data_IF_934130384799
#
_entry.id   IF_934130384799
#
_cell.length_a   1.000
_cell.length_b   1.000
_cell.length_c   1.000
_cell.angle_alpha   90.00
_cell.angle_beta   90.00
_cell.angle_gamma   90.00
#
_symmetry.space_group_name_H-M   'P 1'
#
loop_
_entity.id
_entity.type
_entity.pdbx_description
1 polymer ?
#
# COMPACT_ATOMS: atom_id res chain seq x y z
N UNK A 1 -22.38 21.28 -14.50
CA UNK A 1 -21.63 20.25 -14.69
C UNK A 1 -20.97 19.68 -13.16
N UNK A 2 -21.86 18.72 -13.69
CA UNK A 2 -21.90 17.74 -12.28
C UNK A 2 -20.15 17.33 -12.11
N UNK A 3 -19.71 17.16 -10.48
CA UNK A 3 -18.64 16.75 -9.75
C UNK A 3 -17.86 15.55 -10.60
N UNK A 4 -18.94 14.49 -11.18
CA UNK A 4 -18.14 13.10 -11.50
C UNK A 4 -17.63 13.33 -13.06
N UNK A 5 -17.86 14.57 -13.63
CA UNK A 5 -17.67 14.88 -14.86
C UNK A 5 -16.36 15.93 -14.70
N UNK A 6 -16.21 16.65 -13.68
CA UNK A 6 -15.60 17.66 -13.23
C UNK A 6 -13.84 16.58 -13.09
N UNK A 7 -13.99 15.98 -12.42
CA UNK A 7 -12.99 15.37 -12.37
C UNK A 7 -12.60 14.33 -13.43
N UNK A 8 -13.38 13.25 -14.03
CA UNK A 8 -13.48 12.83 -15.37
C UNK A 8 -12.15 13.40 -15.93
N UNK A 9 -12.85 14.79 -16.43
CA UNK A 9 -12.09 15.83 -17.27
C UNK A 9 -10.72 16.29 -17.30
N UNK A 10 -10.69 16.54 -15.57
CA UNK A 10 -9.19 16.89 -15.06
C UNK A 10 -8.79 15.54 -15.56
N UNK A 11 -8.90 14.24 -15.32
CA UNK A 11 -8.04 13.24 -15.48
C UNK A 11 -7.73 12.91 -16.81
N UNK A 12 -8.85 13.16 -17.62
CA UNK A 12 -8.58 12.88 -19.23
C UNK A 12 -7.61 13.76 -20.21
N UNK A 13 -8.05 15.21 -19.50
CA UNK A 13 -7.09 16.44 -19.83
C UNK A 13 -5.39 16.51 -19.56
N UNK A 14 -5.63 15.77 -18.60
CA UNK A 14 -3.96 15.70 -17.62
C UNK A 14 -2.98 15.29 -18.79
N UNK A 15 -1.91 16.19 -19.03
CA UNK A 15 -0.92 15.60 -19.93
C UNK A 15 -0.17 15.49 -19.55
N UNK A 16 0.67 14.17 -20.25
CA UNK A 16 1.76 13.32 -19.90
C UNK A 16 2.62 13.93 -19.46
N UNK A 17 3.32 13.86 -17.71
CA UNK A 17 3.81 14.09 -16.33
C UNK A 17 5.30 13.97 -17.03
N UNK A 18 5.86 15.34 -16.83
CA UNK A 18 7.19 15.46 -17.27
C UNK A 18 8.46 16.10 -16.35
N UNK A 19 7.38 16.59 -14.97
CA UNK A 19 8.39 16.93 -13.70
C UNK A 19 9.01 15.93 -13.00
N UNK A 20 10.23 16.16 -13.04
CA UNK A 20 11.52 15.15 -12.62
C UNK A 20 11.06 14.13 -11.20
N UNK A 21 10.76 15.03 -10.22
CA UNK A 21 10.41 14.67 -8.97
C UNK A 21 9.17 13.89 -9.25
N UNK A 22 8.23 13.91 -9.43
CA UNK A 22 6.86 13.11 -9.52
C UNK A 22 6.89 11.71 -10.27
N UNK A 23 7.74 12.05 -11.50
CA UNK A 23 8.49 10.67 -12.38
C UNK A 23 9.52 10.21 -11.39
N UNK A 24 10.14 10.34 -10.90
CA UNK A 24 11.70 9.64 -10.10
C UNK A 24 10.89 9.12 -8.78
N UNK A 25 9.56 9.86 -7.88
CA UNK A 25 8.60 8.96 -7.15
C UNK A 25 7.58 8.01 -7.46
N UNK A 26 7.02 7.96 -8.68
CA UNK A 26 6.68 7.00 -9.24
C UNK A 26 7.63 5.56 -9.72
N UNK A 27 8.36 6.02 -10.10
CA UNK A 27 9.76 4.85 -10.55
C UNK A 27 9.95 4.02 -9.19
N UNK A 28 10.26 5.16 -8.07
CA UNK A 28 10.53 4.35 -6.48
C UNK A 28 9.38 3.56 -6.18
N UNK A 29 8.45 3.95 -6.56
CA UNK A 29 7.17 3.29 -6.42
C UNK A 29 7.02 2.06 -7.15
N UNK A 30 7.47 1.91 -8.20
CA UNK A 30 7.38 0.14 -9.17
C UNK A 30 8.49 -0.64 -8.50
N UNK A 31 9.68 0.17 -7.89
CA UNK A 31 10.68 -0.42 -7.75
C UNK A 31 10.00 -1.10 -5.90
N UNK A 32 9.49 -0.69 -5.41
CA UNK A 32 8.75 -1.07 -3.96
C UNK A 32 7.78 -2.32 -4.44
N UNK A 33 6.98 -1.81 -5.18
CA UNK A 33 6.07 -2.87 -5.80
C UNK A 33 6.37 -4.24 -6.35
N UNK A 34 7.50 -4.33 -7.21
CA UNK A 34 8.70 -5.48 -7.85
C UNK A 34 8.85 -5.92 -6.06
N UNK A 35 9.62 -5.15 -5.18
CA UNK A 35 10.43 -5.71 -3.98
C UNK A 35 9.25 -6.59 -3.35
N UNK A 36 8.21 -5.98 -2.60
CA UNK A 36 7.15 -6.38 -1.96
C UNK A 36 6.76 -7.46 -2.85
N UNK A 37 6.43 -7.71 -4.12
CA UNK A 37 5.84 -8.68 -4.66
C UNK A 37 6.38 -9.95 -4.67
N UNK A 38 7.93 -9.68 -5.09
CA UNK A 38 8.57 -10.85 -5.52
C UNK A 38 9.39 -11.36 -3.82
N UNK A 39 8.81 -10.85 -2.69
CA UNK A 39 9.05 -11.61 -1.77
C UNK A 39 8.04 -12.62 -1.54
N UNK A 40 6.79 -12.47 -1.95
CA UNK A 40 5.48 -12.84 -1.28
C UNK A 40 5.47 -14.24 -2.47
N UNK A 41 6.24 -14.35 -3.28
CA UNK A 41 5.79 -15.45 -4.24
C UNK A 41 5.60 -16.64 -3.79
N UNK A 42 6.58 -17.43 -3.02
CA UNK A 42 6.59 -18.55 -2.08
C UNK A 42 5.78 -18.75 -0.94
N UNK A 43 5.19 -17.19 -0.42
CA UNK A 43 4.34 -17.77 0.87
C UNK A 43 3.21 -18.52 -0.01
N UNK A 44 2.61 -19.52 1.73
CA UNK A 44 1.64 -20.45 1.19
C UNK A 44 -0.05 -19.82 0.50
N UNK A 45 0.06 -18.92 1.09
CA UNK A 45 -1.28 -18.32 0.86
C UNK A 45 -1.38 -17.91 -0.83
N UNK A 46 -0.04 -17.18 -1.18
CA UNK A 46 0.00 -16.89 -2.62
C UNK A 46 0.31 -18.16 -3.46
N UNK A 47 0.28 -19.45 -3.02
CA UNK A 47 0.21 -20.36 -3.53
C UNK A 47 -1.02 -21.27 -3.87
N UNK A 48 -1.58 -21.03 -2.79
CA UNK A 48 -3.16 -21.22 -2.95
C UNK A 48 -3.99 -20.70 -3.33
N UNK A 49 -3.74 -18.96 -3.73
CA UNK A 49 -4.81 -18.52 -4.65
C UNK A 49 -4.20 -18.88 -6.02
N UNK A 50 -3.03 -19.05 -5.94
CA UNK A 50 -2.46 -19.24 -7.54
C UNK A 50 -2.87 -20.90 -8.08
N UNK A 51 -3.21 -21.49 -7.21
CA UNK A 51 -3.36 -22.92 -7.34
C UNK A 51 -5.04 -22.68 -7.72
N UNK A 52 -6.12 -22.05 -7.10
CA UNK A 52 -7.13 -21.83 -7.24
C UNK A 52 -7.69 -21.25 -8.59
N UNK A 53 -6.94 -20.25 -8.74
CA UNK A 53 -6.75 -19.62 -10.32
C UNK A 53 -6.41 -20.49 -11.68
N UNK A 54 -5.45 -21.51 -11.11
CA UNK A 54 -5.27 -22.49 -12.20
C UNK A 54 -6.38 -23.58 -12.30
N UNK A 55 -6.91 -23.71 -11.41
CA UNK A 55 -8.17 -24.90 -11.24
C UNK A 55 -9.34 -24.03 -11.87
N UNK A 56 -9.80 -23.39 -11.65
CA UNK A 56 -10.47 -22.34 -12.19
C UNK A 56 -10.45 -21.91 -13.56
N UNK A 57 -9.10 -22.07 -14.01
CA UNK A 57 -8.96 -21.79 -15.68
C UNK A 57 -9.41 -20.69 -16.31
N UNK A 58 -9.63 -20.31 -17.59
CA UNK A 58 -9.42 -19.07 -18.54
C UNK A 58 -8.37 -18.70 -19.25
N UNK A 59 -8.56 -17.60 -20.27
CA UNK A 59 -8.18 -17.70 -21.33
C UNK A 59 -6.86 -16.73 -20.85
N UNK A 60 -5.46 -17.08 -21.23
CA UNK A 60 -4.68 -16.85 -20.38
C UNK A 60 -3.93 -15.39 -21.11
N UNK A 61 -3.87 -14.33 -20.72
CA UNK A 61 -3.87 -12.96 -21.31
C UNK A 61 -2.47 -12.43 -20.76
N UNK A 62 -2.99 -12.24 -19.00
CA UNK A 62 -1.92 -11.34 -18.35
C UNK A 62 -0.46 -12.64 -17.12
N UNK A 63 0.59 -11.79 -17.09
CA UNK A 63 1.04 -12.35 -16.53
C UNK A 63 0.97 -12.46 -14.73
N UNK A 64 0.99 -13.59 -14.09
CA UNK A 64 1.32 -13.67 -13.09
C UNK A 64 2.51 -13.53 -12.38
N UNK A 65 2.61 -12.49 -11.90
CA UNK A 65 3.95 -11.83 -11.31
C UNK A 65 5.22 -12.89 -10.35
N UNK A 66 6.13 -12.90 -11.17
CA UNK A 66 7.34 -13.99 -10.52
C UNK A 66 6.70 -15.35 -10.86
N UNK A 67 6.29 -15.86 -11.37
CA UNK A 67 5.51 -17.34 -11.54
C UNK A 67 5.62 -17.93 -13.12
N UNK A 68 6.02 -17.25 -13.74
CA UNK A 68 6.23 -17.68 -14.96
C UNK A 68 4.83 -18.23 -15.73
N UNK A 69 3.80 -17.87 -15.54
CA UNK A 69 2.67 -18.47 -16.18
C UNK A 69 1.40 -17.05 -16.01
N UNK A 70 0.39 -17.61 -17.16
CA UNK A 70 -0.67 -16.40 -17.56
C UNK A 70 -1.82 -16.82 -17.03
N UNK A 71 -2.67 -16.03 -16.73
CA UNK A 71 -4.31 -16.15 -16.22
C UNK A 71 -5.05 -15.34 -17.19
N UNK A 72 -6.41 -14.88 -16.60
CA UNK A 72 -7.34 -13.86 -17.26
C UNK A 72 -6.35 -12.61 -16.70
N UNK A 73 -6.85 -11.92 -17.29
CA UNK A 73 -5.96 -10.65 -16.88
C UNK A 73 -6.92 -10.20 -15.35
N UNK A 74 -8.22 -10.49 -14.92
CA UNK A 74 -8.22 -10.11 -13.81
C UNK A 74 -8.03 -10.98 -12.77
N UNK A 75 -8.10 -12.27 -13.11
CA UNK A 75 -7.33 -13.60 -12.01
C UNK A 75 -5.62 -12.79 -11.82
N UNK A 76 -4.89 -12.21 -12.69
CA UNK A 76 -3.76 -11.82 -12.63
C UNK A 76 -3.40 -10.62 -11.61
N UNK A 77 -5.11 -9.29 -12.57
CA UNK A 77 -4.66 -8.33 -11.13
C UNK A 77 -5.10 -9.13 -9.94
N UNK A 78 -5.82 -9.95 -9.42
CA UNK A 78 -6.00 -10.43 -8.13
C UNK A 78 -5.02 -11.15 -7.30
N UNK A 79 -3.92 -11.78 -8.05
CA UNK A 79 -3.40 -12.44 -7.77
C UNK A 79 -1.66 -11.50 -7.24
N UNK A 80 -1.56 -10.35 -8.50
CA UNK A 80 -0.51 -9.70 -8.40
C UNK A 80 -0.55 -8.91 -7.16
N UNK A 81 -1.75 -8.12 -7.14
CA UNK A 81 -2.41 -7.23 -5.73
C UNK A 81 -1.96 -7.85 -4.20
N UNK A 82 -2.79 -9.20 -4.12
CA UNK A 82 -2.45 -9.71 -3.19
C UNK A 82 -1.43 -9.87 -2.68
N UNK A 83 -0.44 -10.63 -3.55
CA UNK A 83 0.99 -10.91 -3.22
C UNK A 83 1.92 -9.66 -3.06
N UNK A 84 1.74 -8.37 -3.71
CA UNK A 84 2.11 -7.30 -3.47
C UNK A 84 2.36 -6.90 -1.97
N UNK A 85 0.68 -6.65 -1.47
CA UNK A 85 0.20 -6.48 -0.16
C UNK A 85 0.28 -7.98 1.04
N UNK A 86 0.83 -8.81 0.78
CA UNK A 86 0.70 -10.07 1.59
C UNK A 86 1.84 -10.09 2.79
N UNK A 87 2.75 -9.25 2.95
CA UNK A 87 3.46 -9.07 3.63
C UNK A 87 3.42 -8.00 4.55
N UNK A 88 2.38 -6.81 4.03
CA UNK A 88 2.49 -5.70 4.64
C UNK A 88 3.96 -5.03 4.14
N UNK A 89 4.41 -5.13 3.00
CA UNK A 89 5.91 -4.68 3.06
C UNK A 89 6.08 -3.74 1.71
N UNK A 90 4.83 -3.12 1.23
CA UNK A 90 4.26 -2.78 0.44
C UNK A 90 4.33 -0.94 0.70
N UNK A 91 4.26 -0.06 -0.01
CA UNK A 91 4.14 1.30 0.23
C UNK A 91 2.86 1.91 0.87
N UNK A 92 2.26 3.11 1.81
CA UNK A 92 1.23 3.46 1.91
C UNK A 92 1.34 4.47 1.81
N UNK A 93 0.73 5.59 2.19
CA UNK A 93 -0.56 6.84 1.74
C UNK A 93 -1.47 7.64 2.76
N UNK A 94 -0.63 8.07 3.43
CA UNK A 94 -1.18 9.18 4.70
C UNK A 94 -2.76 9.32 4.44
N UNK A 95 -2.95 10.16 3.11
CA UNK A 95 -4.88 10.17 2.83
C UNK A 95 -5.26 9.26 3.04
N UNK A 96 -4.78 8.44 1.83
CA UNK A 96 -5.59 7.29 2.01
C UNK A 96 -5.93 6.40 3.53
N UNK A 97 -4.72 6.13 4.33
CA UNK A 97 -4.63 5.21 5.47
C UNK A 97 -4.41 3.93 4.63
N UNK A 98 -4.04 3.93 3.72
CA UNK A 98 -3.72 2.83 2.88
C UNK A 98 -2.58 2.37 2.02
N UNK A 99 -2.68 1.51 1.10
CA UNK A 99 -1.62 1.11 0.02
C UNK A 99 -1.57 0.93 -1.24
N UNK A 100 -1.76 1.84 -1.96
CA UNK A 100 -1.90 2.48 -2.92
C UNK A 100 -1.84 1.55 -4.39
N UNK A 101 -0.21 1.31 -3.96
CA UNK A 101 0.78 0.57 -5.35
C UNK A 101 0.37 -0.69 -5.71
N UNK A 102 0.26 -1.68 -4.51
CA UNK A 102 -0.46 -2.43 -4.57
C UNK A 102 -1.77 -2.81 -5.47
N UNK A 103 -2.40 -1.78 -5.44
CA UNK A 103 -4.27 -1.93 -6.35
C UNK A 103 -3.70 -1.73 -7.64
N UNK A 104 -2.98 -0.38 -7.79
CA UNK A 104 -2.87 0.40 -8.99
C UNK A 104 -2.04 -0.39 -10.78
N UNK A 105 -0.74 -0.03 -9.54
CA UNK A 105 0.17 -1.38 -10.67
C UNK A 105 -0.46 -2.41 -10.68
N UNK A 106 -0.97 -3.28 -10.11
CA UNK A 106 -1.40 -4.80 -10.33
C UNK A 106 -2.35 -4.42 -11.26
N UNK A 107 -3.23 -3.80 -11.38
CA UNK A 107 -4.26 -3.62 -12.30
C UNK A 107 -3.34 -2.83 -13.70
N UNK A 108 -2.80 -2.17 -13.61
CA UNK A 108 -2.28 -1.64 -14.61
C UNK A 108 -1.12 -2.44 -15.41
N UNK A 109 -0.15 -3.37 -14.71
CA UNK A 109 0.53 -4.37 -15.39
C UNK A 109 -0.42 -5.96 -16.17
N UNK A 110 -1.81 -5.40 -15.42
CA UNK A 110 -3.02 -7.01 -16.19
C UNK A 110 -3.26 -6.67 -16.87
N UNK A 111 -3.62 -4.95 -17.53
CA UNK A 111 -4.03 -4.42 -18.30
C UNK A 111 -3.48 -4.73 -19.68
N UNK A 112 -2.34 -4.64 -19.75
CA UNK A 112 -1.36 -4.30 -20.99
C UNK A 112 -1.70 -5.18 -22.30
N UNK A 113 -2.03 -6.49 -21.87
CA UNK A 113 -2.01 -7.62 -22.78
C UNK A 113 -3.64 -7.43 -23.18
N UNK A 114 -4.40 -6.77 -22.58
CA UNK A 114 -5.82 -6.67 -22.87
C UNK A 114 -6.23 -6.40 -24.35
N UNK A 115 -5.31 -5.37 -24.48
CA UNK A 115 -5.53 -4.60 -26.20
C UNK A 115 -4.16 -5.14 -27.17
N UNK A 116 -4.62 -4.96 -28.29
CA UNK A 116 -3.66 -5.28 -29.19
C UNK A 116 -2.77 -3.74 -29.62
N UNK A 117 -3.25 -2.73 -28.79
CA UNK A 117 -3.43 -1.37 -29.06
C UNK A 117 -2.11 -0.74 -28.41
N UNK A 118 -1.92 0.35 -29.86
CA UNK A 118 -0.27 1.27 -29.74
C UNK A 118 0.50 1.22 -28.31
N UNK A 119 1.42 1.29 -28.65
CA UNK A 119 2.96 1.46 -27.90
C UNK A 119 2.66 2.27 -27.12
N UNK A 120 2.25 1.69 -25.80
CA UNK A 120 2.64 2.43 -24.54
C UNK A 120 3.67 2.36 -24.49
N UNK A 121 4.68 4.41 -24.08
CA UNK A 121 5.60 4.57 -23.60
C UNK A 121 5.23 4.52 -21.87
N UNK A 122 6.61 4.05 -21.47
CA UNK A 122 6.60 4.40 -19.79
C UNK A 122 6.31 5.41 -19.44
N UNK A 123 6.82 6.83 -19.64
CA UNK A 123 6.16 8.09 -19.36
C UNK A 123 4.36 7.86 -19.20
N UNK A 124 3.57 7.45 -20.27
CA UNK A 124 2.64 7.57 -20.25
C UNK A 124 1.68 6.56 -19.02
N UNK A 125 2.66 4.89 -19.02
CA UNK A 125 1.80 4.23 -18.18
C UNK A 125 3.03 5.19 -16.49
N UNK A 126 3.50 5.45 -16.20
CA UNK A 126 3.99 6.49 -14.93
C UNK A 126 3.14 7.43 -14.48
N UNK A 127 2.77 8.13 -15.90
CA UNK A 127 1.49 9.25 -15.57
C UNK A 127 -0.49 8.45 -15.04
N UNK A 128 -0.40 7.71 -15.93
CA UNK A 128 -1.32 7.03 -15.47
C UNK A 128 -1.52 6.71 -14.10
N UNK A 129 -0.41 5.62 -13.26
CA UNK A 129 -0.17 5.81 -12.15
C UNK A 129 -0.16 6.79 -11.34
N UNK A 130 0.41 7.66 -11.32
CA UNK A 130 0.40 9.46 -10.85
C UNK A 130 -0.81 9.30 -10.32
N UNK A 131 -1.92 9.14 -11.58
CA UNK A 131 -3.20 9.91 -12.01
C UNK A 131 -4.21 8.52 -10.58
N UNK A 132 -3.91 7.71 -11.08
CA UNK A 132 -4.47 6.53 -9.87
C UNK A 132 -4.21 7.10 -8.53
N UNK A 133 -2.32 7.46 -8.42
CA UNK A 133 -2.61 7.58 -6.78
C UNK A 133 -3.01 8.81 -6.41
N UNK A 134 -3.26 9.87 -7.47
CA UNK A 134 -4.26 11.16 -6.72
C UNK A 134 -5.55 11.10 -6.69
N UNK A 135 -6.00 10.22 -7.44
CA UNK A 135 -7.76 9.77 -7.18
C UNK A 135 -7.97 9.19 -5.97
N UNK A 136 -7.27 8.06 -5.53
CA UNK A 136 -7.06 7.77 -4.19
C UNK A 136 -6.61 8.28 -3.41
N UNK A 137 -5.78 8.66 -3.30
CA UNK A 137 -5.49 10.24 -1.92
C UNK A 137 -6.51 11.25 -1.51
N UNK A 138 -6.72 11.73 -2.60
CA UNK A 138 -8.48 13.04 -2.74
C UNK A 138 -9.52 12.11 -2.21
N UNK A 139 -9.83 10.79 -3.01
CA UNK A 139 -11.41 10.02 -1.94
C UNK A 139 -11.04 9.99 -0.99
N UNK A 140 -9.51 9.51 -0.50
CA UNK A 140 -9.29 9.28 1.07
C UNK A 140 -9.34 10.59 1.95
N UNK A 141 -8.76 11.99 1.40
CA UNK A 141 -9.10 13.47 1.91
C UNK A 141 -10.56 13.29 2.43
N UNK A 142 -11.46 12.91 1.40
CA UNK A 142 -12.74 13.24 1.27
C UNK A 142 -13.52 12.60 2.67
N UNK A 143 -13.15 11.05 2.42
CA UNK A 143 -13.67 10.33 3.61
C UNK A 143 -12.85 10.35 4.77
N UNK A 144 -11.98 9.94 4.80
CA UNK A 144 -11.21 9.98 6.20
C UNK A 144 -10.95 11.24 7.25
N UNK A 145 -11.40 10.95 8.73
CA UNK A 145 -10.86 9.86 8.96
C UNK A 145 -12.24 8.65 9.48
N UNK A 146 -13.33 9.33 9.01
CA UNK A 146 -14.44 8.78 9.69
C UNK A 146 -14.73 7.55 8.83
N UNK A 147 -14.64 7.39 7.81
CA UNK A 147 -14.29 5.84 6.69
C UNK A 147 -13.72 4.91 7.39
N UNK A 148 -12.29 4.93 7.75
CA UNK A 148 -12.01 4.27 8.44
C UNK A 148 -11.95 3.82 9.47
N UNK A 149 -12.31 4.66 10.42
CA UNK A 149 -12.68 4.38 11.92
C UNK A 149 -14.17 3.69 11.84
N UNK A 150 -14.74 4.06 11.13
CA UNK A 150 -16.27 3.27 11.13
C UNK A 150 -16.17 1.53 10.41
N UNK A 151 -14.41 1.27 10.09
CA UNK A 151 -14.28 0.11 9.97
C UNK A 151 -13.74 -0.82 8.18
N UNK A 152 -13.96 0.60 7.74
CA UNK A 152 -13.51 0.35 6.26
C UNK A 152 -12.31 0.29 6.12
N UNK A 153 -11.68 -0.82 5.21
CA UNK A 153 -10.70 -0.54 4.80
C UNK A 153 -9.76 0.13 2.90
N UNK A 154 -9.43 1.73 3.60
CA UNK A 154 -9.26 2.55 2.26
C UNK A 154 -8.45 1.70 1.30
N UNK A 155 -7.66 1.05 1.47
CA UNK A 155 -7.51 0.22 -0.05
C UNK A 155 -8.36 -0.24 -0.67
N UNK A 156 -9.07 -1.54 -0.45
CA UNK A 156 -10.12 -2.21 -1.28
C UNK A 156 -11.06 -1.10 -1.72
N UNK A 157 -11.64 0.22 -0.68
CA UNK A 157 -12.84 0.60 -0.93
C UNK A 157 -12.50 1.89 -2.07
N UNK A 158 -11.51 2.45 -1.76
CA UNK A 158 -10.52 3.38 -2.63
C UNK A 158 -10.15 2.83 -4.37
N UNK A 159 -9.56 1.18 -3.73
CA UNK A 159 -8.67 1.42 -4.91
C UNK A 159 -9.08 0.95 -5.91
N UNK A 160 -10.01 0.10 -6.38
CA UNK A 160 -10.31 0.08 -7.62
C UNK A 160 -11.31 1.47 -7.81
N UNK A 161 -11.50 1.91 -7.76
CA UNK A 161 -12.32 3.48 -8.20
C UNK A 161 -10.47 4.34 -8.48
N UNK A 162 -9.52 4.29 -8.26
CA UNK A 162 -8.38 4.84 -8.43
C UNK A 162 -7.79 4.01 -9.73
N UNK A 163 -7.86 2.66 -9.42
CA UNK A 163 -7.36 2.03 -11.03
C UNK A 163 -8.30 1.97 -12.11
N UNK A 164 -9.28 2.33 -12.07
CA UNK A 164 -9.83 2.43 -13.02
C UNK A 164 -9.80 3.87 -13.95
N UNK A 165 -9.38 4.81 -13.06
CA UNK A 165 -8.93 6.14 -13.55
C UNK A 165 -7.54 5.76 -14.35
N UNK A 166 -6.37 5.22 -13.07
CA UNK A 166 -5.16 5.33 -14.22
C UNK A 166 -5.43 4.04 -15.72
N UNK A 167 -6.45 3.24 -15.92
CA UNK A 167 -6.23 2.26 -17.23
C UNK A 167 -7.35 2.86 -18.16
N UNK A 168 -8.48 3.74 -17.47
CA UNK A 168 -9.13 4.53 -18.59
C UNK A 168 -8.15 5.75 -18.89
N UNK A 169 -7.56 6.49 -18.65
CA UNK A 169 -6.44 7.63 -18.47
C UNK A 169 -5.00 6.72 -19.84
N UNK A 170 -4.63 5.67 -19.19
CA UNK A 170 -3.60 4.95 -19.92
C UNK A 170 -3.82 4.49 -21.60
N UNK A 171 -5.40 3.86 -21.59
CA UNK A 171 -5.73 3.84 -23.29
C UNK A 171 -6.79 4.49 -23.77
N UNK A 172 -6.63 5.78 -23.05
CA UNK A 172 -7.79 7.25 -23.35
C UNK A 172 -8.83 6.61 -24.09
N UNK A 173 -9.69 5.66 -22.76
CA UNK A 173 -11.25 5.12 -22.73
C UNK A 173 -12.05 6.83 -22.30
N UNK A 174 -13.28 6.77 -23.00
CA UNK A 174 -14.10 7.73 -23.35
C UNK A 174 -14.88 7.44 -22.00
N UNK A 175 -15.39 6.34 -21.52
CA UNK A 175 -15.99 5.90 -20.73
C UNK A 175 -15.93 6.05 -19.09
N UNK A 176 -15.23 6.60 -18.71
CA UNK A 176 -14.23 6.94 -17.62
C UNK A 176 -15.02 7.29 -16.22
N UNK A 177 -16.33 7.62 -16.81
CA UNK A 177 -17.48 8.41 -15.50
C UNK A 177 -18.19 6.44 -15.21
N UNK A 178 -18.24 5.96 -16.18
CA UNK A 178 -19.38 5.19 -16.20
C UNK A 178 -18.01 3.80 -15.51
N UNK A 179 -17.36 4.04 -15.65
CA UNK A 179 -15.68 3.34 -15.16
C UNK A 179 -15.94 3.08 -13.44
N UNK A 180 -15.36 4.94 -13.40
CA UNK A 180 -15.90 5.18 -11.71
C UNK A 180 -17.04 4.50 -11.11
N UNK A 181 -18.28 5.05 -11.59
CA UNK A 181 -19.68 4.26 -11.01
C UNK A 181 -19.77 2.79 -10.79
N UNK A 182 -19.10 2.11 -12.13
CA UNK A 182 -18.87 0.65 -11.79
C UNK A 182 -18.08 0.05 -11.09
N UNK A 183 -16.70 0.57 -10.72
CA UNK A 183 -16.29 0.20 -9.76
C UNK A 183 -16.37 0.74 -8.18
N UNK A 184 -16.95 1.81 -8.31
CA UNK A 184 -17.78 2.37 -6.85
C UNK A 184 -18.47 1.41 -6.12
N UNK A 185 -19.65 1.17 -6.93
CA UNK A 185 -20.52 0.03 -6.49
C UNK A 185 -20.28 -1.17 -6.46
N UNK A 186 -19.29 -1.32 -6.56
CA UNK A 186 -18.08 -2.59 -6.23
C UNK A 186 -17.21 -2.53 -4.56
N UNK A 187 -17.19 -1.69 -4.19
CA UNK A 187 -15.82 -0.85 -3.07
C UNK A 187 -16.91 -1.77 -1.79
N UNK A 188 -15.52 -2.44 -1.33
CA UNK A 188 -15.80 -3.28 -0.32
C UNK A 188 -14.75 -3.82 0.64
N UNK A 189 -14.90 -4.13 1.58
CA UNK A 189 -13.76 -4.69 2.35
C UNK A 189 -13.70 -3.95 4.04
N UNK A 190 -13.19 -4.93 5.00
CA UNK A 190 -13.63 -4.05 6.16
C UNK A 190 -12.21 -4.76 7.23
N UNK A 191 -12.09 -3.50 7.99
CA UNK A 191 -10.54 -3.76 8.41
C UNK A 191 -10.68 -4.61 9.85
N UNK A 192 -11.32 -5.63 10.04
CA UNK A 192 -11.86 -6.54 10.92
C UNK A 192 -11.17 -8.15 10.38
N UNK A 193 -10.67 -7.57 9.46
CA UNK A 193 -9.76 -8.75 8.62
C UNK A 193 -8.28 -8.55 8.78
N UNK A 194 -8.05 -7.39 9.71
CA UNK A 194 -6.86 -7.59 9.58
C UNK A 194 -5.62 -8.49 10.28
N UNK A 195 -4.86 -8.50 10.40
CA UNK A 195 -3.73 -9.79 10.84
C UNK A 195 -4.29 -11.25 10.35
N UNK A 196 -5.03 -11.43 9.22
CA UNK A 196 -5.29 -12.32 8.12
C UNK A 196 -5.37 -12.14 6.92
N UNK A 197 -5.12 -13.61 5.93
CA UNK A 197 -4.43 -13.42 4.82
C UNK A 197 -6.02 -12.08 3.51
N UNK A 198 -6.86 -12.14 4.52
CA UNK A 198 -8.12 -11.65 4.02
C UNK A 198 -7.74 -10.09 3.41
N UNK A 199 -6.73 -9.50 4.71
CA UNK A 199 -7.12 -7.89 4.48
C UNK A 199 -5.90 -8.04 3.28
N UNK A 200 -4.77 -8.57 2.66
CA UNK A 200 -3.80 -8.43 1.87
C UNK A 200 -5.19 -8.65 0.38
N UNK A 201 -5.76 -9.83 0.41
CA UNK A 201 -6.72 -10.20 -0.83
C UNK A 201 -7.60 -9.08 -0.95
N UNK A 202 -8.08 -8.45 -0.05
CA UNK A 202 -8.67 -6.93 -0.33
C UNK A 202 -8.26 -5.98 -1.60
N UNK A 203 -6.49 -6.00 -1.78
CA UNK A 203 -6.38 -5.31 -2.48
C UNK A 203 -6.33 -5.97 -4.17
N UNK A 204 -6.03 -7.28 -3.73
CA UNK A 204 -5.92 -8.19 -4.91
C UNK A 204 -7.58 -8.15 -5.99
N UNK A 205 -8.92 -8.24 -5.03
CA UNK A 205 -10.37 -7.66 -4.99
C UNK A 205 -10.30 -6.40 -5.67
N UNK A 206 -9.38 -5.87 -5.24
CA UNK A 206 -9.81 -3.64 -5.76
C UNK A 206 -9.65 -4.03 -7.07
N UNK A 207 -7.87 -4.30 -7.20
CA UNK A 207 -7.40 -4.30 -8.34
C UNK A 207 -8.38 -5.42 -9.76
N UNK A 208 -8.75 -6.16 -9.38
CA UNK A 208 -9.73 -7.09 -10.25
C UNK A 208 -10.59 -6.11 -10.90
N UNK A 209 -11.35 -5.58 -9.59
CA UNK A 209 -13.02 -4.99 -9.61
C UNK A 209 -12.32 -4.32 -11.08
N UNK A 210 -11.23 -3.29 -11.00
CA UNK A 210 -10.79 -1.98 -12.11
C UNK A 210 -10.75 -2.87 -13.16
N UNK A 211 -9.71 -3.94 -13.55
CA UNK A 211 -10.24 -4.89 -15.13
C UNK A 211 -11.32 -5.37 -15.08
N UNK A 212 -12.22 -6.00 -14.23
CA UNK A 212 -13.67 -6.52 -14.73
C UNK A 212 -14.44 -5.17 -14.99
N UNK A 213 -14.72 -4.13 -14.41
CA UNK A 213 -15.31 -3.03 -14.91
C UNK A 213 -14.70 -2.60 -16.29
N UNK A 214 -13.44 -2.31 -16.72
CA UNK A 214 -13.10 -1.59 -17.94
C UNK A 214 -13.81 -3.29 -19.00
N UNK A 215 -13.64 -3.88 -18.83
CA UNK A 215 -13.94 -5.22 -19.41
C UNK A 215 -15.94 -4.99 -19.83
N UNK A 216 -15.86 -5.13 -18.75
CA UNK A 216 -17.68 -4.65 -18.77
C UNK A 216 -18.53 -3.77 -19.79
N UNK A 217 -17.09 -2.62 -19.59
CA UNK A 217 -17.63 -1.96 -20.52
C UNK A 217 -17.32 -1.27 -22.04
N UNK A 218 -16.59 -2.14 -22.48
CA UNK A 218 -15.54 -2.33 -23.61
C UNK A 218 -16.72 -3.55 -24.00
N UNK A 219 -17.46 -4.38 -23.09
CA UNK A 219 -18.31 -5.33 -23.98
C UNK A 219 -20.18 -4.59 -24.10
N UNK A 220 -19.95 -3.11 -24.06
CA UNK A 220 -21.41 -2.75 -24.24
C UNK A 220 -22.23 -2.46 -22.65
N UNK A 221 -21.16 -2.70 -21.71
CA UNK A 221 -22.45 -2.55 -20.40
C UNK A 221 -22.16 -0.71 -20.33
N UNK A 222 -23.39 -0.50 -19.53
CA UNK A 222 -23.39 1.05 -19.40
C UNK A 222 -23.33 0.70 -17.72
N UNK A 223 -23.12 1.98 -17.48
CA UNK A 223 -23.48 2.38 -15.70
C UNK A 223 -23.89 3.99 -16.28
N UNK A 224 -24.17 4.60 -14.72
CA UNK A 224 -24.35 5.96 -14.13
C UNK A 224 -23.68 6.75 -14.43
N UNK A 225 -23.41 7.97 -14.97
CA UNK A 225 -22.31 8.48 -14.99
C UNK A 225 -22.07 9.57 -13.85
N UNK A 226 -22.72 9.41 -12.88
CA UNK A 226 -22.73 10.31 -11.69
C UNK A 226 -22.37 9.66 -10.40
N UNK A 227 -21.32 8.96 -10.35
CA UNK A 227 -20.92 8.32 -9.16
C UNK A 227 -21.25 8.82 -7.53
N UNK A 228 -20.58 10.27 -8.08
CA UNK A 228 -20.26 11.41 -6.47
C UNK A 228 -21.59 12.43 -6.38
N UNK A 229 -22.90 11.75 -7.04
CA UNK A 229 -24.16 11.95 -6.06
C UNK A 229 -24.38 12.45 -4.92
N UNK A 230 -24.45 13.81 -4.77
CA UNK A 230 -24.17 14.36 -3.00
C UNK A 230 -25.33 13.27 -2.41
N UNK A 231 -26.34 12.90 -2.85
CA UNK A 231 -26.91 12.04 -1.81
C UNK A 231 -26.88 10.75 -1.62
N UNK A 232 -26.33 10.02 -2.86
CA UNK A 232 -26.37 8.88 -3.19
C UNK A 232 -25.23 8.30 -3.70
N UNK A 233 -24.22 8.95 -4.07
CA UNK A 233 -22.94 8.79 -4.47
C UNK A 233 -21.83 8.10 -3.64
N UNK A 234 -20.89 8.01 -4.05
CA UNK A 234 -19.93 7.23 -3.36
C UNK A 234 -19.41 7.88 -2.14
N UNK A 235 -19.31 9.38 -1.64
CA UNK A 235 -18.93 10.05 -0.94
C UNK A 235 -20.12 10.33 0.00
N UNK A 236 -21.03 10.42 -0.44
CA UNK A 236 -22.50 10.57 0.67
C UNK A 236 -22.45 8.65 1.58
N UNK A 237 -22.48 7.75 0.69
CA UNK A 237 -22.40 6.50 1.18
C UNK A 237 -21.74 6.44 2.09
N UNK A 238 -20.09 6.75 1.98
CA UNK A 238 -19.52 6.23 2.68
C UNK A 238 -17.86 7.19 3.64
N UNK A 239 -19.00 8.40 3.32
CA UNK A 239 -17.73 9.35 4.59
C UNK A 239 -18.61 10.31 4.51
N UNK A 240 -18.57 11.81 5.49
CA UNK A 240 -18.81 12.88 5.93
C UNK A 240 -18.83 14.13 5.54
N UNK A 241 -17.56 14.04 4.88
CA UNK A 241 -16.96 15.39 4.67
C UNK A 241 -17.36 15.63 3.20
N UNK A 242 -17.21 17.25 2.35
CA UNK A 242 -17.77 17.79 1.53
C UNK A 242 -16.56 17.11 0.69
N UNK A 243 -17.12 16.82 -0.61
CA UNK A 243 -16.37 16.17 -2.07
C UNK A 243 -15.92 17.66 -3.08
N UNK A 244 -15.79 18.81 -2.30
CA UNK A 244 -14.98 19.79 -2.82
C UNK A 244 -13.32 20.07 -3.14
N UNK A 245 -12.66 19.28 -2.11
CA UNK A 245 -11.63 18.72 -1.79
C UNK A 245 -11.07 18.09 -3.13
N UNK A 246 -11.99 17.52 -3.97
CA UNK A 246 -11.61 16.43 -4.80
C UNK A 246 -10.92 16.78 -6.26
N UNK A 247 -11.22 18.41 -6.32
CA UNK A 247 -10.73 19.03 -7.39
C UNK A 247 -9.66 20.01 -7.82
N UNK A 248 -9.15 20.20 -5.89
CA UNK A 248 -8.56 21.10 -5.58
C UNK A 248 -7.02 21.37 -6.43
N UNK A 249 -6.31 22.45 -6.85
CA UNK A 249 -4.81 22.11 -7.04
C UNK A 249 -4.46 21.17 -8.32
N UNK A 250 -5.35 20.50 -9.01
CA UNK A 250 -5.26 19.23 -9.64
C UNK A 250 -4.35 19.52 -10.69
N UNK A 251 -2.75 18.75 -10.97
CA UNK A 251 -1.59 18.71 -11.66
C UNK A 251 -0.76 20.17 -11.25
N UNK A 252 -0.65 20.86 -9.88
CA UNK A 252 -0.06 21.78 -9.62
C UNK A 252 0.53 21.19 -8.08
N UNK A 253 0.35 20.37 -7.17
CA UNK A 253 0.92 19.37 -6.26
C UNK A 253 0.45 18.15 -6.34
N UNK A 254 0.95 17.22 -6.75
CA UNK A 254 0.65 15.63 -6.95
C UNK A 254 0.32 15.21 -5.66
N UNK A 255 -0.26 14.17 -5.65
CA UNK A 255 -0.35 13.36 -3.81
C UNK A 255 0.77 12.46 -3.44
N UNK A 256 1.23 12.02 -5.00
CA UNK A 256 2.55 11.31 -4.83
C UNK A 256 3.62 11.69 -3.86
N UNK A 257 3.80 13.04 -4.54
CA UNK A 257 4.82 14.36 -3.71
C UNK A 257 4.80 14.48 -2.28
N UNK A 258 3.36 14.78 -2.55
CA UNK A 258 2.49 15.98 -0.82
C UNK A 258 1.60 15.26 -0.98
N UNK A 259 0.99 14.75 0.40
CA UNK A 259 2.45 14.41 1.68
C UNK A 259 3.12 13.24 1.04
N UNK A 260 2.83 12.43 -0.03
CA UNK A 260 4.37 11.55 -0.59
C UNK A 260 3.91 10.19 -0.28
N UNK A 261 4.90 9.01 -0.38
CA UNK A 261 4.34 8.07 -0.29
C UNK A 261 5.66 7.45 0.92
N UNK A 262 5.17 6.56 1.83
CA UNK A 262 5.74 5.78 2.50
C UNK A 262 5.96 4.30 1.76
N UNK A 263 8.06 4.15 1.97
CA UNK A 263 8.41 3.17 1.87
C UNK A 263 8.47 2.21 2.95
N UNK A 264 8.49 0.97 3.06
CA UNK A 264 8.89 0.32 4.30
C UNK A 264 10.21 -0.96 3.99
N UNK A 265 11.13 -0.65 4.88
CA UNK A 265 12.07 -1.80 4.88
C UNK A 265 11.92 -2.91 6.26
N UNK A 266 10.60 -3.28 6.32
CA UNK A 266 10.12 -4.18 7.39
C UNK A 266 8.47 -4.83 7.21
N UNK A 267 8.34 -5.66 7.44
CA UNK A 267 6.85 -6.56 6.75
C UNK A 267 6.41 -6.67 8.64
N UNK A 268 5.63 -5.22 8.95
CA UNK A 268 4.77 -4.87 9.82
C UNK A 268 3.78 -3.27 9.32
N UNK A 269 3.08 -3.04 10.08
CA UNK A 269 2.34 -1.61 9.92
C UNK A 269 2.98 -0.85 10.17
N UNK A 270 3.18 0.17 9.22
CA UNK A 270 3.28 1.49 9.44
C UNK A 270 3.49 2.76 10.68
N UNK A 271 2.17 2.13 11.16
CA UNK A 271 1.75 2.73 12.23
C UNK A 271 3.24 1.99 13.97
N UNK A 272 3.39 0.85 13.62
CA UNK A 272 4.13 0.53 14.48
C UNK A 272 5.77 0.64 14.07
N UNK A 273 6.05 1.27 13.06
CA UNK A 273 7.40 1.87 12.62
C UNK A 273 7.67 2.93 13.60
N UNK A 274 7.26 3.76 14.12
CA UNK A 274 7.16 4.95 14.98
C UNK A 274 7.92 4.48 16.22
N UNK A 275 7.19 3.24 16.84
CA UNK A 275 7.40 2.59 17.53
C UNK A 275 8.95 1.70 17.88
N UNK A 276 8.80 1.28 16.37
CA UNK A 276 10.05 0.25 16.46
C UNK A 276 10.99 1.52 16.26
N UNK A 277 11.63 2.18 15.61
CA UNK A 277 12.59 3.71 15.69
C UNK A 277 12.88 3.88 17.03
N UNK A 278 12.10 4.25 17.82
CA UNK A 278 11.94 5.10 18.83
C UNK A 278 12.24 3.99 20.13
N UNK A 279 11.97 2.26 19.87
CA UNK A 279 12.70 1.80 20.80
C UNK A 279 14.05 1.41 20.51
N UNK A 280 14.51 0.81 18.72
CA UNK A 280 15.98 0.63 18.31
C UNK A 280 17.12 1.82 18.82
N UNK A 281 16.26 3.09 18.82
CA UNK A 281 17.40 4.12 19.45
C UNK A 281 17.50 3.96 20.88
N UNK A 282 16.45 3.91 21.82
CA UNK A 282 16.85 3.85 22.95
C UNK A 282 17.38 2.02 23.27
N UNK A 283 17.68 1.48 22.65
CA UNK A 283 18.30 0.10 22.78
C UNK A 283 19.56 0.75 22.02
N UNK A 284 20.03 0.90 21.50
CA UNK A 284 21.58 1.72 20.91
C UNK A 284 22.06 2.85 21.77
N UNK A 285 21.85 3.57 22.32
CA UNK A 285 21.61 4.55 23.32
C UNK A 285 22.40 3.71 24.76
N UNK A 286 21.56 3.02 25.26
CA UNK A 286 21.59 2.21 26.36
C UNK A 286 22.05 0.98 26.75
N UNK A 287 21.76 0.15 26.34
CA UNK A 287 21.65 -0.95 25.89
C UNK A 287 20.94 -1.66 26.99
N UNK A 288 20.27 -1.42 28.04
CA UNK A 288 19.17 -1.91 29.50
C UNK A 288 19.58 -3.01 29.62
N UNK A 289 19.72 -3.88 30.37
CA UNK A 289 19.80 -5.42 30.44
C UNK A 289 18.14 -5.27 30.53
N UNK A 290 17.73 -6.67 29.96
CA UNK A 290 16.47 -6.53 29.92
C UNK A 290 15.35 -6.95 31.37
N UNK A 291 16.05 -8.13 31.99
CA UNK A 291 15.44 -8.08 33.41
C UNK A 291 15.39 -7.00 34.31
N UNK A 292 16.16 -5.78 33.51
CA UNK A 292 16.36 -4.49 34.79
C UNK A 292 14.79 -3.64 34.24
N UNK A 293 14.03 -4.23 33.10
CA UNK A 293 13.14 -3.59 32.94
C UNK A 293 11.63 -3.85 33.66
N UNK A 294 11.19 -2.37 34.69
CA UNK A 294 10.38 -2.49 35.12
C UNK A 294 8.99 -2.30 33.84
N UNK A 295 9.00 -1.36 33.34
CA UNK A 295 7.74 -0.81 32.91
C UNK A 295 8.16 0.03 31.31
N UNK A 296 7.25 -0.35 30.30
CA UNK A 296 7.20 0.00 28.81
C UNK A 296 6.35 1.25 29.03
N UNK A 297 6.23 2.41 28.23
CA UNK A 297 5.35 3.01 28.07
C UNK A 297 5.09 3.63 26.75
N UNK A 298 3.99 3.09 25.41
CA UNK A 298 3.67 3.28 24.55
C UNK A 298 3.00 4.37 24.50
N UNK A 299 3.58 5.95 24.08
CA UNK A 299 2.68 7.20 24.01
C UNK A 299 2.34 7.56 22.76
N UNK A 300 0.87 7.51 22.50
CA UNK A 300 1.02 7.96 20.75
C UNK A 300 -0.07 9.39 20.93
N UNK A 301 0.01 10.12 19.50
CA UNK A 301 -0.82 10.93 19.43
C UNK A 301 -2.38 10.58 19.37
N UNK A 302 -3.77 11.05 20.04
CA UNK A 302 -4.73 10.27 19.59
C UNK A 302 -4.76 9.82 18.32
N UNK A 303 -5.33 8.52 18.43
CA UNK A 303 -5.64 7.32 17.26
C UNK A 303 -4.37 7.10 16.37
N UNK A 304 -3.70 7.12 16.75
CA UNK A 304 -2.23 7.38 15.94
C UNK A 304 -2.08 5.31 16.06
N UNK A 305 -2.82 5.06 17.54
CA UNK A 305 -2.44 3.14 17.27
C UNK A 305 -3.47 2.41 16.50
N UNK A 306 -4.68 3.34 16.04
CA UNK A 306 -6.00 2.50 15.51
C UNK A 306 -5.99 1.39 14.49
N UNK A 307 -4.60 0.82 13.77
CA UNK A 307 -4.27 -0.33 13.07
C UNK A 307 -3.59 -1.68 13.93
N UNK A 308 -3.06 -0.73 15.32
CA UNK A 308 -1.97 -1.61 16.09
C UNK A 308 -2.83 -2.14 17.02
N UNK A 309 -4.42 -3.23 16.58
CA UNK A 309 -5.29 -4.15 17.06
C UNK A 309 -4.86 -5.08 18.35
N UNK A 310 -3.63 -5.52 18.41
CA UNK A 310 -3.47 -6.53 18.87
C UNK A 310 -2.48 -6.10 20.36
N UNK A 311 -2.51 -5.52 21.25
CA UNK A 311 -2.20 -5.19 21.99
C UNK A 311 -1.61 -6.34 22.94
N UNK A 312 -1.28 -7.65 23.00
CA UNK A 312 -1.52 -9.12 23.63
C UNK A 312 -1.22 -10.18 22.31
N UNK A 313 -0.67 -10.18 21.43
CA UNK A 313 -0.63 -10.93 20.32
C UNK A 313 -0.41 -12.40 20.92
N UNK A 314 -1.46 -13.30 20.33
CA UNK A 314 -0.88 -15.00 20.81
C UNK A 314 0.08 -15.56 19.67
N UNK A 315 0.52 -15.10 18.64
CA UNK A 315 0.52 -15.67 17.10
C UNK A 315 2.10 -14.80 17.10
N UNK A 316 3.42 -14.96 16.27
CA UNK A 316 4.43 -13.94 15.88
C UNK A 316 3.54 -12.88 14.80
N UNK A 317 3.28 -13.37 13.63
CA UNK A 317 1.90 -13.27 12.39
C UNK A 317 1.02 -11.90 12.98
N UNK A 318 0.82 -11.96 14.03
CA UNK A 318 -0.15 -10.69 14.93
C UNK A 318 0.67 -9.55 15.21
N UNK A 319 1.80 -9.98 15.85
CA UNK A 319 3.11 -8.83 16.00
C UNK A 319 3.02 -7.96 15.02
N UNK A 320 2.64 -8.37 13.71
CA UNK A 320 3.30 -6.89 12.40
C UNK A 320 1.50 -5.90 12.84
N UNK A 321 0.64 -5.99 13.55
CA UNK A 321 -0.33 -5.69 14.39
C UNK A 321 -0.22 -5.01 15.98
N UNK A 322 0.62 -5.26 16.44
CA UNK A 322 1.44 -4.77 17.53
C UNK A 322 2.07 -4.07 18.05
N UNK A 323 2.15 -2.57 18.46
CA UNK A 323 2.83 -1.99 19.14
C UNK A 323 3.82 -2.21 20.01
N UNK A 324 3.26 -3.28 20.87
CA UNK A 324 3.86 -4.03 22.53
C UNK A 324 4.88 -5.05 21.87
N UNK A 325 4.44 -5.99 21.13
CA UNK A 325 5.18 -6.66 20.01
C UNK A 325 7.01 -6.05 19.70
N UNK A 326 6.36 -5.32 18.53
CA UNK A 326 7.38 -4.31 17.68
C UNK A 326 8.39 -3.61 19.10
N UNK A 327 7.91 -2.79 19.94
CA UNK A 327 8.54 -2.58 20.65
C UNK A 327 9.33 -3.28 22.02
N UNK A 328 9.17 -4.30 21.87
CA UNK A 328 10.05 -5.34 22.75
C UNK A 328 10.69 -6.00 21.99
N UNK A 329 10.65 -6.62 20.35
CA UNK A 329 11.40 -7.01 19.67
C UNK A 329 12.70 -5.72 19.37
N UNK A 330 12.23 -4.84 19.43
CA UNK A 330 13.77 -3.84 18.86
C UNK A 330 14.34 -3.34 20.18
N UNK A 331 13.45 -3.29 20.96
CA UNK A 331 14.78 -3.35 22.68
C UNK A 331 15.20 -4.65 22.77
N UNK A 332 14.92 -5.54 21.99
CA UNK A 332 16.00 -6.70 22.40
C UNK A 332 16.54 -6.50 21.07
N UNK A 333 16.93 -5.90 20.42
CA UNK A 333 17.94 -5.92 18.64
C UNK A 333 17.59 -6.94 18.08
N UNK A 334 16.40 -7.52 18.23
CA UNK A 334 16.06 -8.67 17.42
C UNK A 334 14.99 -8.31 16.34
N UNK A 335 15.66 -8.67 15.11
CA UNK A 335 15.37 -8.84 13.58
C UNK A 335 13.57 -8.64 13.64
N UNK A 336 13.42 -7.78 13.03
CA UNK A 336 12.05 -7.66 12.57
C UNK A 336 11.53 -7.75 10.72
N UNK A 337 12.41 -8.91 10.32
CA UNK A 337 12.28 -9.19 9.26
C UNK A 337 10.85 -9.85 9.09
N UNK A 338 10.73 -10.52 7.86
CA UNK A 338 9.83 -11.40 7.46
C UNK A 338 9.83 -12.86 8.21
N UNK A 339 10.83 -13.05 8.70
CA UNK A 339 10.85 -14.80 9.07
C UNK A 339 10.60 -14.98 10.76
N UNK A 340 10.87 -13.75 11.47
CA UNK A 340 10.06 -13.19 12.83
C UNK A 340 8.22 -13.11 12.72
N UNK A 341 7.56 -13.46 11.59
CA UNK A 341 6.06 -12.90 11.46
C UNK A 341 5.59 -14.09 10.97
N UNK A 342 5.81 -15.27 11.59
CA UNK A 342 5.34 -16.84 11.10
C UNK A 342 3.75 -17.27 12.37
N UNK A 343 3.86 -18.15 12.25
CA UNK A 343 2.37 -18.64 12.83
C UNK A 343 2.54 -19.58 14.05
N UNK A 344 3.90 -19.37 14.39
CA UNK A 344 3.98 -19.57 15.67
C UNK A 344 3.84 -19.13 16.73
N UNK A 345 3.15 -19.38 17.92
CA UNK A 345 2.91 -18.62 19.56
C UNK A 345 4.19 -17.55 19.68
N UNK A 346 4.00 -16.85 20.23
CA UNK A 346 5.39 -15.70 20.89
C UNK A 346 5.16 -16.59 22.05
N UNK A 347 6.89 -16.22 21.96
CA UNK A 347 7.59 -16.85 23.09
C UNK A 347 7.01 -16.64 24.45
N UNK A 348 7.33 -17.09 25.31
CA UNK A 348 6.94 -16.93 26.97
C UNK A 348 7.57 -15.87 27.39
N UNK A 349 8.99 -15.56 27.16
CA UNK A 349 9.80 -14.40 27.18
C UNK A 349 9.51 -13.28 26.63
N UNK A 350 8.76 -12.75 25.26
CA UNK A 350 8.76 -12.09 24.75
C UNK A 350 7.06 -11.48 25.14
N UNK A 351 6.40 -12.29 25.40
CA UNK A 351 5.14 -12.09 26.35
C UNK A 351 5.18 -11.61 27.56
N UNK A 352 6.00 -12.25 28.33
CA UNK A 352 6.49 -11.48 29.80
C UNK A 352 7.25 -10.25 29.92
N UNK A 353 7.40 -9.29 28.78
CA UNK A 353 7.71 -8.22 28.19
C UNK A 353 6.64 -7.41 27.84
N UNK A 354 5.98 -8.10 27.18
CA UNK A 354 4.68 -7.35 26.12
C UNK A 354 3.27 -7.18 27.57
N UNK A 355 3.61 -7.82 28.40
CA UNK A 355 2.73 -7.63 29.87
C UNK A 355 3.61 -6.17 30.93
N UNK A 356 5.01 -6.24 30.48
CA UNK A 356 4.93 -4.69 31.12
C UNK A 356 5.03 -3.59 30.26
N UNK A 357 4.23 -3.53 28.83
CA UNK A 357 4.05 -2.24 28.06
C UNK A 357 2.27 -1.99 28.50
N UNK A 358 2.47 -0.16 28.57
CA UNK A 358 1.40 0.22 28.76
C UNK A 358 1.30 1.51 27.73
N UNK A 359 -0.09 1.38 27.01
CA UNK A 359 -0.29 2.45 25.91
C UNK A 359 -1.18 3.25 27.20
N UNK A 360 -0.84 4.64 26.00
CA UNK A 360 -1.59 5.90 27.05
C UNK A 360 -1.79 7.11 25.43
N UNK A 361 -2.32 7.82 25.52
CA UNK A 361 -2.58 9.12 24.53
C UNK A 361 -1.79 10.25 25.21
N UNK A 362 -1.66 11.17 24.05
CA UNK A 362 -1.57 12.54 24.53
C UNK A 362 -2.69 13.31 24.39
N UNK A 363 -2.59 13.90 25.39
CA UNK A 363 -3.69 14.82 25.78
C UNK A 363 -4.26 15.89 25.13
N UNK A 364 -3.47 16.60 24.46
CA UNK A 364 -3.47 17.74 23.56
C UNK A 364 -3.60 17.02 22.16
N UNK A 365 -4.36 17.82 21.51
CA UNK A 365 -4.43 17.72 19.94
C UNK A 365 -3.66 18.24 19.21
N UNK A 366 -2.63 17.02 19.09
CA UNK A 366 -1.78 17.85 17.82
C UNK A 366 -1.91 17.35 16.39
N UNK A 367 -1.59 18.34 15.48
CA UNK A 367 -1.83 18.41 13.83
C UNK A 367 -1.02 16.93 13.41
N UNK A 368 -0.07 16.34 13.84
CA UNK A 368 1.09 15.28 13.44
C UNK A 368 1.15 14.54 14.55
N UNK A 369 1.32 13.62 13.24
CA UNK A 369 1.37 11.96 14.02
C UNK A 369 2.77 11.98 14.81
N UNK A 370 3.06 11.41 16.19
CA UNK A 370 4.01 11.08 17.03
C UNK A 370 4.25 9.76 17.58
N UNK A 371 4.87 8.97 18.58
CA UNK A 371 4.88 8.42 19.10
C UNK A 371 6.13 8.42 20.41
N UNK A 372 6.24 8.24 21.68
CA UNK A 372 7.28 8.49 22.57
C UNK A 372 6.89 7.06 23.15
N UNK A 373 8.34 6.59 23.15
CA UNK A 373 8.43 5.13 23.94
C UNK A 373 9.26 5.93 25.26
N UNK A 374 9.05 4.72 25.82
CA UNK A 374 9.67 5.49 27.44
C UNK A 374 9.70 4.25 28.27
N UNK A 375 11.14 3.42 28.49
CA UNK A 375 11.30 2.49 29.26
C UNK A 375 12.01 3.13 31.17
N UNK A 376 11.65 2.28 32.13
CA UNK A 376 11.59 2.76 33.34
C UNK A 376 12.20 1.40 33.88
N UNK A 377 13.58 1.84 34.52
CA UNK A 377 14.25 0.63 34.89
C UNK A 377 13.79 0.66 36.58
N UNK A 378 13.74 -1.01 37.31
CA UNK A 378 13.60 -1.21 38.65
C UNK A 378 14.56 -0.42 39.46
N UNK A 379 15.64 0.18 39.40
CA UNK A 379 16.10 1.58 40.19
C UNK A 379 15.41 2.87 39.81
N UNK A 380 14.59 2.96 39.34
CA UNK A 380 13.91 4.15 39.39
C UNK A 380 14.52 5.28 37.88
N UNK A 381 15.05 4.86 36.84
CA UNK A 381 15.62 5.53 35.86
C UNK A 381 14.67 5.56 35.11
N UNK A 382 14.88 6.26 34.36
CA UNK A 382 13.97 6.36 32.90
C UNK A 382 14.62 7.29 31.88
N UNK A 383 14.59 6.11 30.39
CA UNK A 383 14.80 6.81 29.08
C UNK A 383 13.36 7.05 28.29
N UNK A 384 13.47 7.86 27.70
CA UNK A 384 12.50 8.03 26.43
C UNK A 384 13.27 8.71 25.11
N UNK A 385 12.46 8.27 23.92
CA UNK A 385 12.52 8.82 22.83
C UNK A 385 11.21 9.05 22.24
N UNK A 386 11.33 10.42 21.39
CA UNK A 386 9.90 10.59 20.42
C UNK A 386 10.70 10.41 19.10
N UNK A 387 9.34 9.83 18.39
CA UNK A 387 9.54 10.03 16.51
C UNK A 387 8.90 10.57 16.23
N UNK A 388 8.62 11.49 15.12
CA UNK A 388 8.31 12.42 15.01
C UNK A 388 7.98 12.36 13.31
N UNK A 389 8.86 11.50 12.69
CA UNK A 389 8.88 11.02 11.62
C UNK A 389 10.01 10.06 11.48
N UNK A 390 9.12 8.55 11.37
CA UNK A 390 10.17 7.11 11.13
C UNK A 390 10.83 7.09 9.79
N UNK A 391 11.17 6.30 10.08
CA UNK A 391 12.41 5.60 8.57
C UNK A 391 11.35 5.32 7.53
N UNK A 392 11.78 6.09 6.03
CA UNK A 392 10.89 4.99 5.22
C UNK A 392 9.65 6.28 5.24
N UNK A 393 9.59 7.12 6.19
CA UNK A 393 8.26 8.31 5.72
C UNK A 393 8.81 9.38 4.38
N UNK A 394 7.90 10.10 4.14
CA UNK A 394 8.42 10.99 3.15
C UNK A 394 9.02 12.65 4.19
N UNK A 395 9.24 12.41 4.75
CA UNK A 395 9.92 13.33 5.84
C UNK A 395 11.53 12.89 6.04
N UNK A 396 11.45 11.31 6.46
CA UNK A 396 12.78 10.92 6.46
C UNK A 396 12.77 9.81 5.38
N UNK A 397 13.14 9.83 4.16
CA UNK A 397 13.20 9.02 2.79
C UNK A 397 14.12 7.75 2.76
N UNK A 398 13.96 6.79 2.83
CA UNK A 398 14.99 5.84 2.38
C UNK A 398 15.87 5.75 1.21
N UNK A 399 16.84 5.72 0.83
CA UNK A 399 17.75 6.08 -0.23
C UNK A 399 17.64 5.53 -1.36
N UNK A 400 17.70 5.38 -2.56
CA UNK A 400 17.74 4.58 -3.75
C UNK A 400 18.50 3.20 -3.63
N UNK A 401 19.54 3.69 -2.65
CA UNK A 401 20.32 2.28 -2.01
C UNK A 401 19.67 1.20 -1.43
N UNK A 402 19.01 1.90 -0.44
CA UNK A 402 17.99 1.17 0.41
C UNK A 402 16.49 -0.06 -0.53
N UNK A 403 16.16 0.88 -1.51
CA UNK A 403 15.27 0.64 -2.40
C UNK A 403 16.17 -0.77 -3.13
N UNK A 404 17.29 -0.51 -3.70
CA UNK A 404 18.02 -1.68 -4.42
C UNK A 404 18.53 -2.55 -3.60
N UNK A 405 18.48 -2.36 -2.55
CA UNK A 405 19.00 -3.68 -1.76
C UNK A 405 17.41 -4.52 -1.33
N UNK A 406 16.50 -3.63 -1.27
CA UNK A 406 15.12 -4.37 -0.71
C UNK A 406 14.92 -5.15 -2.30
N UNK A 407 15.12 -4.44 -3.41
CA UNK A 407 14.39 -5.22 -4.52
C UNK A 407 15.60 -6.63 -4.99
N UNK A 408 16.83 -6.12 -4.79
CA UNK A 408 17.86 -7.23 -4.99
C UNK A 408 17.90 -8.71 -4.12
N UNK A 409 17.42 -8.49 -2.87
CA UNK A 409 16.57 -9.84 -1.88
C UNK A 409 15.86 -10.33 -2.38
N UNK A 410 14.38 -9.75 -2.80
CA UNK A 410 13.44 -10.15 -3.56
C UNK A 410 13.78 -10.99 -4.63
N UNK A 411 14.67 -10.68 -5.68
CA UNK A 411 15.04 -11.27 -7.18
C UNK A 411 15.75 -12.60 -7.08
N UNK A 412 16.75 -12.16 -5.69
CA UNK A 412 18.03 -13.28 -5.72
C UNK A 412 18.71 -13.51 -6.67
N UNK A 413 18.96 -12.88 -8.08
CA UNK A 413 20.12 -13.00 -9.18
C UNK A 413 19.94 -11.22 -8.65
N UNK A 414 21.50 -10.80 -8.33
CA UNK A 414 21.68 -9.58 -8.25
C UNK A 414 22.07 -9.13 -9.87
N UNK A 415 22.34 -9.99 -10.63
CA UNK A 415 22.70 -9.19 -12.35
C UNK A 415 21.28 -8.57 -12.74
N UNK A 416 20.28 -9.79 -12.45
CA UNK A 416 18.67 -9.37 -12.72
C UNK A 416 17.84 -8.25 -11.92
N UNK A 417 18.32 -7.85 -10.59
CA UNK A 417 18.04 -6.96 -9.69
C UNK A 417 18.54 -5.53 -9.95
N UNK A 418 19.99 -5.62 -10.71
CA UNK A 418 20.68 -4.84 -11.26
C UNK A 418 19.65 -4.08 -12.31
N UNK A 419 19.69 -4.89 -13.29
CA UNK A 419 19.37 -4.38 -14.45
C UNK A 419 17.69 -4.12 -14.13
N UNK A 420 16.86 -4.86 -13.60
CA UNK A 420 15.37 -4.47 -13.32
C UNK A 420 15.37 -2.81 -13.14
N UNK A 421 16.71 -2.93 -11.79
CA UNK A 421 16.20 -1.53 -11.39
C UNK A 421 16.87 -0.24 -12.72
N UNK A 422 17.74 -0.56 -13.01
CA UNK A 422 18.51 0.31 -14.09
C UNK A 422 17.02 0.60 -15.05
N UNK A 423 16.32 -0.41 -15.67
CA UNK A 423 15.41 -0.60 -16.32
C UNK A 423 14.08 0.46 -16.22
N UNK A 424 14.13 0.20 -14.77
CA UNK A 424 12.95 0.85 -14.06
C UNK A 424 13.11 2.37 -13.96
N UNK A 425 14.48 3.39 -14.13
CA UNK A 425 15.08 4.48 -14.39
C UNK A 425 14.91 4.92 -15.47
N UNK A 426 14.64 3.96 -16.24
CA UNK A 426 14.97 4.44 -17.68
C UNK A 426 13.47 3.93 -18.73
N UNK A 427 12.58 3.76 -17.61
CA UNK A 427 11.04 3.40 -18.39
C UNK A 427 10.48 4.26 -18.87
N UNK A 428 10.68 5.88 -18.67
CA UNK A 428 10.11 6.99 -19.31
C UNK A 428 10.07 6.35 -21.34
N UNK A 429 11.13 6.17 -21.11
CA UNK A 429 11.58 6.51 -22.58
C UNK A 429 11.21 5.09 -23.46
N UNK A 430 11.25 4.14 -22.97
CA UNK A 430 10.77 2.47 -23.49
C UNK A 430 9.78 2.15 -23.60
N UNK A 431 9.25 1.48 -24.89
CA UNK A 431 7.61 0.67 -24.26
C UNK A 431 7.75 -0.01 -23.33
N UNK A 432 6.29 -0.15 -22.87
CA UNK A 432 6.12 -1.12 -21.77
C UNK A 432 6.10 -2.30 -21.74
N UNK A 433 5.89 -3.07 -22.95
CA UNK A 433 5.29 -4.23 -23.51
C UNK A 433 6.75 -4.79 -23.44
N UNK A 434 7.58 -4.17 -24.09
CA UNK A 434 9.29 -4.47 -23.84
C UNK A 434 9.71 -4.65 -22.37
N UNK A 435 9.25 -3.71 -21.40
CA UNK A 435 9.84 -3.92 -20.45
C UNK A 435 9.21 -5.18 -19.78
N UNK A 436 7.46 -5.71 -19.70
CA UNK A 436 6.78 -6.75 -19.20
C UNK A 436 6.95 -7.87 -19.74
N UNK A 437 7.77 -7.89 -21.04
CA UNK A 437 8.35 -9.45 -21.89
C UNK A 437 9.95 -9.45 -21.54
N UNK A 438 10.57 -8.56 -21.01
CA UNK A 438 11.78 -8.81 -20.37
C UNK A 438 12.34 -9.32 -19.20
N UNK A 439 11.19 -8.86 -18.26
CA UNK A 439 10.84 -9.11 -17.24
C UNK A 439 9.87 -9.91 -16.51
N UNK A 440 8.49 -10.11 -16.68
CA UNK A 440 7.75 -10.65 -16.22
C UNK A 440 8.18 -12.26 -16.29
N UNK A 441 8.55 -12.26 -17.32
CA UNK A 441 9.06 -13.97 -18.01
C UNK A 441 10.28 -14.56 -17.48
N UNK A 442 10.89 -13.43 -16.66
CA UNK A 442 12.14 -13.66 -16.07
C UNK A 442 12.22 -14.20 -14.62
N UNK A 443 11.61 -13.49 -14.28
CA UNK A 443 11.30 -13.36 -12.71
C UNK A 443 9.89 -14.58 -12.36
#
# INVERSE_FOLDING_TARGET
>A
MTLSRQLADLVMQTPEIDNKDVINAAKRSVIDFFAASLHAINEKETIKIKQWIIDEGGTPKAWLLGHKTKATAAQAALLNGFQAHLLDYDDVHADVRGHPSAVILSALFASIDLTSADKINGRRFLTAYVIGIEIMARLGQALNPSHYIRGWHSTATLGGVAAVAAICYLYRYDFLRQAFALAATQAAGLRVMFGTPVKPLHAGLAAQTAIRSIALLQNGLTANCDFLDPQKGFIAVYGEKSSELLLDNWGREWKINNPGLWFKNYSYCSAAAYVADAANLLFKQHQFELQQIERIDLIFSPQGDSALIYPRPKFNRQGRFSAEYIAVKSLLDEPLDFTVFDDEPVSPHITALIEKCKRSYYEEKQSQRFVVVKVRLKNGEFFQQRIDHPQGSPKNPYSDQVLYHKLAESVKDETLAHQLFEDIYDFPDHEIKTFINKYLIRL
#
